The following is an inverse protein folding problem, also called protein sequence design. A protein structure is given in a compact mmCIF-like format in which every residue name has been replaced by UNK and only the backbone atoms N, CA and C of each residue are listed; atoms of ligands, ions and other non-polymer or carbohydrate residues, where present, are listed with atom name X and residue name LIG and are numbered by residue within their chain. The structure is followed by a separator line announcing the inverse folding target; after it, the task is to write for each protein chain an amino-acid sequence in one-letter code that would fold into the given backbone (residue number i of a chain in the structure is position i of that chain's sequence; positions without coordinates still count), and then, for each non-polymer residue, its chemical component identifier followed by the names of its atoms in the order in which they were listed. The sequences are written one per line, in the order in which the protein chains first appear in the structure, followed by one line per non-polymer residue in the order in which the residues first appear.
data_IF_155006001821
#
_entry.id   IF_155006001821
#
_cell.length_a   1.000
_cell.length_b   1.000
_cell.length_c   1.000
_cell.angle_alpha   90.00
_cell.angle_beta   90.00
_cell.angle_gamma   90.00
#
_symmetry.space_group_name_H-M   'P 1'
#
loop_
_entity.id
_entity.type
_entity.pdbx_description
1 polymer ?
#
# COMPACT_ATOMS: atom_id res chain seq x y z
N UNK A 1 21.81 -54.35 0.01
CA UNK A 1 23.15 -54.80 -0.12
C UNK A 1 23.36 -56.26 -0.16
N UNK A 2 23.34 -56.26 1.45
CA UNK A 2 23.52 -57.38 2.22
C UNK A 2 22.23 -58.53 2.14
N UNK A 3 21.38 -58.33 1.33
CA UNK A 3 19.96 -59.00 1.32
C UNK A 3 20.44 -59.85 -0.17
N UNK A 4 21.12 -59.89 -1.47
CA UNK A 4 21.42 -60.38 -2.50
C UNK A 4 22.31 -61.14 -2.05
N UNK A 5 23.64 -60.83 -1.69
CA UNK A 5 24.85 -61.82 -1.54
C UNK A 5 24.56 -63.17 -0.52
N UNK A 6 23.82 -62.82 0.16
CA UNK A 6 22.94 -64.08 1.69
C UNK A 6 22.40 -64.98 0.42
N UNK A 7 21.35 -64.31 -0.45
CA UNK A 7 20.74 -65.82 -1.12
C UNK A 7 22.05 -66.33 -2.10
N UNK A 8 22.15 -65.23 -2.46
CA UNK A 8 23.63 -66.18 -4.06
C UNK A 8 24.44 -66.88 -3.29
N UNK A 9 24.88 -67.20 -2.31
CA UNK A 9 25.74 -67.67 -1.43
C UNK A 9 25.53 -69.06 -1.22
N UNK A 10 23.47 -68.94 -0.91
CA UNK A 10 23.00 -70.57 -0.70
C UNK A 10 23.04 -71.63 -2.05
N UNK A 11 23.42 -71.12 -3.32
CA UNK A 11 23.07 -71.62 -4.44
C UNK A 11 24.78 -72.51 -4.82
N UNK A 12 24.44 -74.04 -5.71
CA UNK A 12 25.22 -74.65 -6.15
C UNK A 12 26.02 -74.07 -7.53
N UNK A 13 27.12 -74.08 -8.13
CA UNK A 13 28.13 -73.67 -9.02
C UNK A 13 27.05 -74.02 -10.42
N UNK A 14 26.55 -75.03 -10.62
CA UNK A 14 25.40 -75.19 -11.57
C UNK A 14 24.03 -74.81 -11.85
N UNK A 15 23.91 -74.09 -10.73
CA UNK A 15 22.55 -73.35 -10.38
C UNK A 15 22.91 -71.68 -10.32
N UNK A 16 23.87 -71.01 -10.11
CA UNK A 16 24.78 -70.14 -10.68
C UNK A 16 25.02 -69.76 -12.03
N UNK A 17 25.37 -71.05 -12.50
CA UNK A 17 25.61 -70.75 -14.48
C UNK A 17 23.96 -70.97 -14.91
N UNK A 18 23.03 -71.49 -14.41
CA UNK A 18 21.83 -71.65 -14.86
C UNK A 18 20.86 -70.05 -14.56
N UNK A 19 21.12 -69.22 -13.80
CA UNK A 19 20.85 -68.07 -13.20
C UNK A 19 21.59 -66.89 -14.17
N UNK A 20 22.88 -67.26 -14.90
CA UNK A 20 23.72 -66.80 -15.66
C UNK A 20 23.02 -66.49 -16.99
N UNK A 21 22.92 -67.86 -17.61
CA UNK A 21 23.00 -68.58 -18.94
C UNK A 21 20.69 -68.09 -19.22
N UNK A 22 20.22 -67.93 -17.98
CA UNK A 22 18.49 -67.01 -18.02
C UNK A 22 18.75 -66.16 -17.56
N UNK A 23 18.52 -64.92 -18.92
CA UNK A 23 17.23 -63.51 -17.91
C UNK A 23 16.64 -63.66 -17.70
N UNK A 24 15.41 -64.93 -18.02
CA UNK A 24 14.23 -64.70 -17.41
C UNK A 24 14.11 -64.79 -15.82
N UNK A 25 14.61 -65.73 -15.35
CA UNK A 25 15.19 -66.55 -14.11
C UNK A 25 15.93 -65.65 -13.24
N UNK A 26 16.99 -64.78 -13.85
CA UNK A 26 17.64 -63.58 -13.25
C UNK A 26 17.14 -62.40 -13.08
N UNK A 27 15.84 -62.09 -13.68
CA UNK A 27 15.05 -61.44 -13.51
C UNK A 27 14.04 -61.53 -12.65
N UNK A 28 13.53 -62.86 -12.76
CA UNK A 28 12.81 -63.41 -11.65
C UNK A 28 13.04 -63.23 -10.19
N UNK A 29 14.51 -63.56 -10.18
CA UNK A 29 14.77 -63.82 -8.66
C UNK A 29 15.52 -61.79 -8.28
N UNK A 30 15.35 -61.08 -9.13
CA UNK A 30 15.59 -59.51 -9.09
C UNK A 30 14.31 -59.28 -8.59
N UNK A 31 13.17 -59.49 -9.16
CA UNK A 31 12.13 -59.02 -8.87
C UNK A 31 11.53 -59.30 -7.55
N UNK A 32 11.97 -60.39 -7.08
CA UNK A 32 11.65 -61.65 -5.88
C UNK A 32 12.63 -61.08 -4.82
N UNK A 33 13.53 -59.80 -5.05
CA UNK A 33 14.38 -59.92 -4.28
C UNK A 33 13.29 -58.65 -3.05
N UNK A 34 13.41 -58.36 -1.81
CA UNK A 34 12.84 -57.32 -1.09
C UNK A 34 13.59 -55.86 -0.69
N UNK A 35 14.87 -55.72 -1.59
CA UNK A 35 15.14 -54.82 -1.96
C UNK A 35 14.30 -53.78 -3.47
N UNK A 36 14.13 -54.55 -4.57
CA UNK A 36 12.99 -54.40 -5.31
C UNK A 36 11.49 -54.12 -5.07
N UNK A 37 11.09 -55.15 -3.95
CA UNK A 37 9.45 -54.88 -3.52
C UNK A 37 9.41 -54.39 -2.73
N UNK A 38 10.65 -53.74 -1.71
CA UNK A 38 10.50 -52.49 -1.07
C UNK A 38 10.25 -51.00 -1.38
N UNK A 39 11.40 -51.19 -2.81
CA UNK A 39 10.96 -50.15 -3.73
C UNK A 39 10.03 -49.93 -4.46
N UNK A 40 9.05 -51.04 -5.16
CA UNK A 40 7.69 -51.17 -5.53
C UNK A 40 6.63 -50.89 -4.51
N UNK A 41 6.46 -50.75 -3.61
CA UNK A 41 5.76 -50.63 -2.48
C UNK A 41 5.88 -49.11 -1.90
N UNK A 42 7.25 -48.67 -2.27
CA UNK A 42 7.58 -47.21 -1.57
C UNK A 42 7.12 -46.48 -2.69
N UNK A 43 7.04 -46.84 -3.90
CA UNK A 43 6.56 -46.12 -4.76
C UNK A 43 4.78 -46.03 -5.08
N UNK A 44 4.21 -47.23 -4.97
CA UNK A 44 2.82 -47.62 -4.65
C UNK A 44 2.11 -46.17 -3.89
N UNK A 45 2.90 -46.54 -2.22
CA UNK A 45 2.67 -45.80 -1.76
C UNK A 45 2.58 -44.33 -1.78
N UNK A 46 3.28 -43.94 -2.03
CA UNK A 46 3.53 -42.80 -2.83
C UNK A 46 3.35 -41.93 -4.17
N UNK A 47 2.44 -42.94 -5.12
CA UNK A 47 1.64 -42.91 -5.65
C UNK A 47 0.12 -42.70 -5.21
N UNK A 48 -0.26 -43.30 -4.30
CA UNK A 48 -1.41 -43.11 -3.98
C UNK A 48 -1.53 -42.19 -2.82
N UNK A 49 -0.26 -41.45 -2.09
CA UNK A 49 -0.54 -40.09 -1.20
C UNK A 49 -0.53 -39.17 -2.15
N UNK A 50 -0.14 -39.47 -3.88
CA UNK A 50 0.45 -38.17 -4.28
C UNK A 50 -0.96 -37.99 -5.56
N UNK A 51 -1.62 -38.79 -5.62
CA UNK A 51 -3.01 -39.22 -5.97
C UNK A 51 -4.27 -38.82 -5.34
N UNK A 52 -4.07 -38.73 -3.95
CA UNK A 52 -5.43 -38.65 -2.63
C UNK A 52 -4.95 -36.77 -2.42
N UNK A 53 -3.39 -36.19 -2.74
CA UNK A 53 -3.28 -35.04 -2.34
C UNK A 53 -3.84 -34.22 -3.87
N UNK A 54 -3.61 -35.12 -5.37
CA UNK A 54 -4.14 -34.07 -5.95
C UNK A 54 -5.72 -33.93 -6.32
N UNK A 55 -6.54 -35.05 -5.62
CA UNK A 55 -7.76 -35.25 -5.31
C UNK A 55 -8.54 -34.22 -4.42
N UNK A 56 -7.73 -34.02 -3.65
CA UNK A 56 -8.05 -33.29 -2.37
C UNK A 56 -7.73 -31.40 -2.86
N UNK A 57 -6.65 -31.28 -3.96
CA UNK A 57 -6.39 -29.91 -4.39
C UNK A 57 -7.84 -29.74 -5.62
N UNK A 58 -7.98 -31.12 -6.33
CA UNK A 58 -9.28 -30.37 -7.28
C UNK A 58 -10.68 -30.47 -6.62
N UNK A 59 -10.77 -30.80 -5.24
CA UNK A 59 -12.06 -30.44 -4.47
C UNK A 59 -11.79 -29.22 -3.95
N UNK A 60 -10.52 -28.87 -3.57
CA UNK A 60 -10.33 -26.92 -2.94
C UNK A 60 -10.75 -25.90 -4.10
N UNK A 61 -10.13 -26.22 -5.15
CA UNK A 61 -10.19 -25.60 -6.75
C UNK A 61 -11.40 -24.34 -6.76
N UNK A 62 -12.93 -25.51 -7.27
CA UNK A 62 -13.76 -24.61 -7.14
C UNK A 62 -14.12 -23.67 -5.69
N UNK A 63 -14.22 -24.13 -4.76
CA UNK A 63 -13.81 -23.10 -3.32
C UNK A 63 -13.16 -22.08 -3.71
N UNK A 64 -12.22 -21.92 -3.87
CA UNK A 64 -11.18 -20.96 -4.64
C UNK A 64 -11.57 -20.22 -5.33
N UNK A 65 -12.64 -20.65 -6.48
CA UNK A 65 -12.55 -19.70 -7.89
C UNK A 65 -14.03 -19.26 -7.25
N UNK A 66 -14.58 -19.94 -6.58
CA UNK A 66 -16.27 -19.11 -5.90
C UNK A 66 -15.64 -18.27 -5.22
N UNK A 67 -14.80 -18.24 -4.15
CA UNK A 67 -14.01 -17.03 -3.37
C UNK A 67 -13.49 -16.17 -4.10
N UNK A 68 -12.77 -16.31 -5.36
CA UNK A 68 -12.04 -15.28 -5.53
C UNK A 68 -12.89 -14.24 -6.62
N UNK A 69 -14.12 -15.35 -6.98
CA UNK A 69 -14.92 -14.70 -8.15
C UNK A 69 -15.82 -13.55 -7.29
N UNK A 70 -16.19 -13.93 -6.00
CA UNK A 70 -16.89 -12.96 -5.06
C UNK A 70 -16.33 -11.84 -4.94
N UNK A 71 -15.35 -11.92 -4.58
CA UNK A 71 -13.98 -11.15 -3.58
C UNK A 71 -14.17 -10.12 -5.35
N UNK A 72 -14.04 -10.73 -6.19
CA UNK A 72 -13.38 -9.88 -7.47
C UNK A 72 -15.01 -8.88 -7.65
N UNK A 73 -16.43 -9.49 -7.68
CA UNK A 73 -17.45 -8.56 -7.75
C UNK A 73 -17.47 -7.57 -6.75
N UNK A 74 -17.10 -7.51 -5.71
CA UNK A 74 -17.48 -6.70 -4.71
C UNK A 74 -15.81 -6.00 -5.07
N UNK A 75 -15.07 -6.38 -5.36
CA UNK A 75 -14.33 -5.01 -5.91
C UNK A 75 -14.38 -4.14 -7.07
N UNK A 76 -15.09 -5.00 -8.07
CA UNK A 76 -15.94 -3.93 -8.75
C UNK A 76 -17.09 -3.23 -8.57
N UNK A 77 -18.10 -3.51 -7.98
CA UNK A 77 -18.72 -2.61 -6.98
C UNK A 77 -18.50 -1.56 -6.29
N UNK A 78 -17.31 -1.86 -5.60
CA UNK A 78 -17.09 -0.51 -4.43
C UNK A 78 -16.14 0.57 -5.77
N UNK A 79 -15.64 -0.12 -6.76
CA UNK A 79 -15.32 0.92 -8.08
C UNK A 79 -16.49 1.62 -8.44
N UNK A 80 -17.52 0.87 -8.89
CA UNK A 80 -18.44 1.83 -9.56
C UNK A 80 -18.82 2.70 -8.49
N UNK A 81 -19.09 2.33 -7.26
CA UNK A 81 -19.72 3.18 -6.41
C UNK A 81 -18.36 4.07 -5.92
N UNK A 82 -17.71 4.16 -5.76
CA UNK A 82 -16.33 4.50 -6.21
C UNK A 82 -16.45 6.30 -6.93
N UNK A 83 -16.57 5.78 -8.33
CA UNK A 83 -16.50 6.66 -9.58
C UNK A 83 -18.04 7.46 -9.27
N UNK A 84 -19.14 6.57 -9.35
CA UNK A 84 -19.90 7.01 -8.76
C UNK A 84 -20.56 8.66 -7.58
N UNK A 85 -19.57 8.12 -6.58
CA UNK A 85 -19.18 9.18 -5.92
C UNK A 85 -18.38 10.01 -5.84
N UNK A 86 -17.26 10.16 -6.78
CA UNK A 86 -16.15 11.14 -7.25
C UNK A 86 -17.01 11.87 -8.32
N UNK A 87 -17.79 11.51 -9.03
CA UNK A 87 -18.65 12.39 -9.58
C UNK A 87 -19.97 12.82 -9.32
N UNK A 88 -20.41 12.74 -8.24
CA UNK A 88 -21.28 13.74 -7.49
C UNK A 88 -20.57 14.26 -6.98
N UNK A 89 -19.38 14.29 -6.08
CA UNK A 89 -18.68 14.82 -5.17
C UNK A 89 -18.22 16.13 -6.07
N UNK A 90 -17.85 15.88 -7.94
CA UNK A 90 -17.46 17.32 -8.39
C UNK A 90 -18.37 17.71 -9.17
N UNK A 91 -19.56 16.82 -9.03
CA UNK A 91 -20.42 17.58 -9.44
C UNK A 91 -21.05 18.82 -8.40
N UNK A 92 -21.05 18.60 -7.17
CA UNK A 92 -21.14 19.29 -6.16
C UNK A 92 -20.39 20.40 -6.24
N UNK A 93 -19.20 20.00 -6.13
CA UNK A 93 -17.73 20.57 -5.93
C UNK A 93 -18.12 22.15 -7.08
N UNK A 94 -18.33 21.69 -8.81
CA UNK A 94 -18.91 22.69 -9.22
C UNK A 94 -19.68 23.52 -8.99
N UNK A 95 -21.54 23.18 -8.59
CA UNK A 95 -22.64 23.94 -8.11
C UNK A 95 -22.19 24.64 -7.13
N UNK A 96 -21.52 24.25 -6.46
CA UNK A 96 -21.08 24.77 -4.91
C UNK A 96 -20.40 26.32 -5.22
N UNK A 97 -19.76 26.58 -6.59
CA UNK A 97 -18.23 27.60 -6.69
C UNK A 97 -17.68 27.22 -5.47
N UNK A 98 -16.39 26.36 -5.66
CA UNK A 98 -15.30 26.02 -4.85
C UNK A 98 -14.32 26.75 -4.43
N UNK A 99 -14.82 28.57 -3.61
CA UNK A 99 -13.96 28.94 -3.28
C UNK A 99 -14.10 29.11 -1.62
N UNK A 100 -12.82 28.18 -1.11
CA UNK A 100 -12.54 28.42 0.20
C UNK A 100 -12.95 29.87 0.72
N UNK A 101 -13.41 29.76 1.95
CA UNK A 101 -13.99 30.79 2.47
C UNK A 101 -13.06 32.28 2.92
N UNK A 102 -12.04 31.46 3.25
CA UNK A 102 -10.67 32.33 2.84
C UNK A 102 -9.88 33.35 1.79
N UNK A 103 -10.56 33.14 0.87
CA UNK A 103 -9.84 33.45 -0.47
C UNK A 103 -11.31 34.39 -0.97
N UNK A 104 -12.48 33.56 -0.58
CA UNK A 104 -13.81 34.45 -0.92
C UNK A 104 -13.46 36.16 0.23
N UNK A 105 -13.06 35.70 1.61
CA UNK A 105 -13.00 36.61 2.47
C UNK A 105 -11.44 37.76 1.91
N UNK A 106 -10.64 37.04 1.41
CA UNK A 106 -9.29 37.93 0.81
C UNK A 106 -9.74 38.99 -0.48
N UNK A 107 -10.58 38.25 -1.25
CA UNK A 107 -11.64 39.13 -2.33
C UNK A 107 -11.71 40.07 -1.97
N UNK A 108 -13.15 39.86 -0.90
CA UNK A 108 -14.16 41.11 -0.13
C UNK A 108 -13.28 42.11 0.10
N UNK A 109 -12.12 41.80 0.82
CA UNK A 109 -11.32 42.99 1.32
C UNK A 109 -10.78 43.65 0.66
N UNK A 110 -10.12 42.99 -0.28
CA UNK A 110 -9.54 43.86 -1.76
C UNK A 110 -10.80 44.83 -2.19
N UNK A 111 -11.97 44.36 -2.76
CA UNK A 111 -12.57 44.37 -2.85
C UNK A 111 -13.57 45.86 -2.27
N UNK A 112 -13.39 45.67 -0.77
CA UNK A 112 -13.89 46.63 0.26
C UNK A 112 -13.26 47.57 0.26
N UNK A 113 -12.02 47.52 0.27
CA UNK A 113 -10.54 48.43 -0.01
C UNK A 113 -10.74 49.56 -1.03
N UNK A 114 -10.82 48.86 -1.95
CA UNK A 114 -10.86 49.68 -3.03
C UNK A 114 -12.46 50.68 -3.52
N UNK A 115 -13.57 49.94 -2.69
CA UNK A 115 -14.19 51.10 -3.01
C UNK A 115 -14.57 51.76 -1.74
N UNK A 116 -13.42 51.67 -0.67
CA UNK A 116 -13.79 52.86 0.19
C UNK A 116 -12.45 54.29 -0.19
N UNK A 117 -11.25 53.83 -1.09
CA UNK A 117 -10.42 54.40 -1.95
C UNK A 117 -11.29 55.01 -3.09
N UNK A 118 -12.46 54.53 -3.84
CA UNK A 118 -13.34 54.79 -5.05
C UNK A 118 -14.48 56.53 -3.91
N UNK A 119 -14.56 56.07 -2.81
CA UNK A 119 -15.40 57.02 -2.24
C UNK A 119 -14.41 58.37 -1.59
N UNK A 120 -13.25 58.07 -0.94
CA UNK A 120 -12.27 58.54 -0.67
C UNK A 120 -11.78 60.21 -1.78
N UNK A 121 -11.63 59.32 -3.54
CA UNK A 121 -11.03 60.51 -4.05
C UNK A 121 -12.47 60.58 -5.08
N UNK A 122 -13.85 60.24 -4.62
CA UNK A 122 -14.90 61.17 -4.65
C UNK A 122 -15.13 62.60 -4.12
N UNK A 123 -14.65 62.46 -3.05
CA UNK A 123 -14.85 63.41 -2.11
C UNK A 123 -13.86 64.31 -2.31
N UNK A 124 -12.70 63.97 -2.64
CA UNK A 124 -11.22 64.98 -2.75
C UNK A 124 -12.09 65.59 -4.08
N UNK A 125 -12.30 64.96 -5.47
CA UNK A 125 -13.03 65.63 -6.54
C UNK A 125 -13.84 66.29 -6.33
N UNK A 126 -14.70 66.38 -5.07
CA UNK A 126 -15.79 67.24 -5.43
C UNK A 126 -15.28 68.34 -4.58
N UNK A 127 -14.59 68.74 -3.57
CA UNK A 127 -13.50 69.62 -2.90
C UNK A 127 -12.84 70.33 -3.96
N UNK A 128 -12.10 69.65 -5.12
CA UNK A 128 -11.78 70.22 -6.13
C UNK A 128 -12.53 71.06 -6.93
N UNK A 129 -13.56 70.85 -7.13
CA UNK A 129 -15.04 71.46 -7.91
C UNK A 129 -14.73 70.67 -8.72
N UNK A 130 -14.31 69.33 -9.28
CA UNK A 130 -14.62 68.69 -10.58
C UNK A 130 -16.00 67.79 -10.66
N UNK A 131 -16.67 67.73 -9.58
CA UNK A 131 -17.96 66.85 -9.85
C UNK A 131 -19.10 67.94 -8.95
N UNK A 132 -20.28 68.57 -10.19
CA UNK A 132 -21.34 68.90 -9.60
C UNK A 132 -22.04 68.43 -8.14
N UNK A 133 -22.69 69.24 -7.05
CA UNK A 133 -23.24 68.73 -6.16
C UNK A 133 -24.41 67.56 -6.29
N UNK A 134 -24.98 67.38 -6.92
CA UNK A 134 -26.42 66.79 -7.51
C UNK A 134 -26.09 65.14 -7.80
N UNK A 135 -24.51 65.16 -8.72
CA UNK A 135 -23.86 64.21 -9.17
C UNK A 135 -22.97 63.25 -7.94
N UNK A 136 -22.92 64.21 -7.07
CA UNK A 136 -21.92 63.70 -5.75
C UNK A 136 -22.76 63.19 -4.99
N UNK A 137 -23.69 63.87 -4.76
CA UNK A 137 -25.13 63.41 -3.60
C UNK A 137 -25.21 61.79 -3.72
N UNK A 138 -25.65 61.99 -5.03
CA UNK A 138 -26.36 60.27 -5.41
C UNK A 138 -25.12 59.39 -5.39
N UNK A 139 -24.25 59.75 -6.37
CA UNK A 139 -22.75 58.69 -6.42
C UNK A 139 -22.20 58.16 -5.62
N UNK A 140 -22.13 59.44 -4.83
CA UNK A 140 -21.73 59.18 -3.12
C UNK A 140 -22.18 58.40 -1.93
N UNK A 141 -23.24 58.56 -1.86
CA UNK A 141 -24.19 57.67 -1.31
C UNK A 141 -24.38 56.31 -1.56
N UNK A 142 -24.71 56.20 -3.00
CA UNK A 142 -25.02 55.03 -4.04
C UNK A 142 -23.46 53.61 -3.19
N UNK A 143 -22.76 54.85 -3.79
CA UNK A 143 -21.15 53.87 -2.96
C UNK A 143 -20.29 54.18 -1.87
N UNK A 144 -20.91 54.85 -0.84
CA UNK A 144 -20.47 54.72 0.39
C UNK A 144 -21.75 53.75 0.98
N UNK A 145 -22.44 53.76 0.77
CA UNK A 145 -23.54 52.53 1.24
C UNK A 145 -23.26 51.27 0.92
N UNK A 146 -22.81 50.79 -0.54
CA UNK A 146 -21.99 49.71 -0.54
C UNK A 146 -20.88 49.35 0.19
N UNK A 147 -19.46 50.15 0.25
CA UNK A 147 -18.27 50.37 1.03
C UNK A 147 -18.74 49.75 2.79
N UNK A 148 -19.76 50.28 3.14
CA UNK A 148 -20.42 49.99 4.61
C UNK A 148 -20.65 48.90 4.41
N UNK A 149 -21.90 47.88 3.46
CA UNK A 149 -22.26 46.86 3.29
C UNK A 149 -21.08 45.77 3.31
N UNK A 150 -20.52 46.11 2.11
CA UNK A 150 -19.33 45.11 2.47
C UNK A 150 -18.32 45.17 3.58
N UNK A 151 -18.47 45.72 4.53
CA UNK A 151 -17.64 46.10 5.52
C UNK A 151 -18.04 45.09 6.42
N UNK A 152 -19.33 45.28 6.76
CA UNK A 152 -20.32 44.32 7.49
C UNK A 152 -20.43 43.06 6.80
N UNK A 153 -20.22 42.74 5.82
CA UNK A 153 -20.01 41.12 4.86
C UNK A 153 -18.74 40.34 5.30
N UNK A 154 -17.81 41.47 5.05
CA UNK A 154 -16.36 41.17 5.52
C UNK A 154 -15.97 40.93 6.51
N UNK A 155 -16.54 41.35 8.39
CA UNK A 155 -16.86 40.52 9.25
C UNK A 155 -17.54 39.26 9.64
N UNK A 156 -18.80 39.93 9.23
CA UNK A 156 -19.41 38.55 9.71
C UNK A 156 -18.89 37.20 8.83
N UNK A 157 -17.86 37.23 7.35
CA UNK A 157 -17.88 35.97 7.39
C UNK A 157 -16.54 35.91 7.59
N UNK A 158 -15.43 36.79 8.33
CA UNK A 158 -14.35 36.91 9.17
C UNK A 158 -14.48 35.85 10.50
N UNK A 159 -16.12 36.18 11.44
CA UNK A 159 -16.58 35.43 11.85
C UNK A 159 -16.74 33.85 11.63
N UNK A 160 -17.32 33.65 10.23
CA UNK A 160 -17.63 32.37 10.03
C UNK A 160 -16.55 31.46 9.82
N UNK A 161 -15.25 31.97 9.13
CA UNK A 161 -14.16 31.36 8.85
C UNK A 161 -13.25 31.42 10.54
N UNK A 162 -13.28 32.30 11.55
CA UNK A 162 -13.24 31.98 12.90
C UNK A 162 -14.05 30.42 13.08
N UNK A 163 -14.82 30.70 13.09
CA UNK A 163 -16.17 29.43 13.96
C UNK A 163 -15.62 28.11 13.03
N UNK A 164 -15.66 28.34 11.54
CA UNK A 164 -15.27 27.10 10.97
C UNK A 164 -13.77 26.25 11.38
N UNK A 165 -12.79 27.12 11.53
CA UNK A 165 -11.95 26.50 12.31
C UNK A 165 -12.14 26.10 14.00
N UNK A 166 -12.95 26.88 14.82
CA UNK A 166 -13.43 25.99 16.08
C UNK A 166 -13.80 24.90 15.54
N UNK A 167 -14.82 24.34 15.25
CA UNK A 167 -15.70 22.92 14.87
C UNK A 167 -14.64 22.01 13.90
N UNK A 168 -13.40 22.61 13.53
CA UNK A 168 -12.80 21.23 13.20
C UNK A 168 -11.45 20.50 14.11
N UNK A 169 -11.73 21.75 15.10
CA UNK A 169 -10.74 21.02 16.02
C UNK A 169 -11.59 21.10 17.49
N UNK A 170 -12.90 21.09 17.70
CA UNK A 170 -13.91 20.70 18.19
C UNK A 170 -14.50 18.44 18.08
N UNK A 171 -13.06 17.97 18.94
CA UNK A 171 -13.41 16.43 18.96
C UNK A 171 -15.00 16.48 19.92
N UNK A 172 -15.40 15.40 19.94
CA UNK A 172 -16.53 15.03 20.94
C UNK A 172 -16.09 14.72 22.08
N UNK A 173 -16.59 15.24 23.38
CA UNK A 173 -16.16 15.23 24.36
C UNK A 173 -17.02 13.31 24.64
N UNK A 174 -16.68 12.65 25.29
CA UNK A 174 -16.77 10.98 25.63
C UNK A 174 -18.47 11.18 26.64
N UNK A 175 -19.45 10.92 26.13
CA UNK A 175 -20.93 10.83 26.57
C UNK A 175 -20.55 9.93 27.69
N UNK A 176 -20.44 9.60 28.98
CA UNK A 176 -20.49 9.88 29.99
C UNK A 176 -22.11 8.80 30.47
N UNK A 177 -22.05 8.20 30.39
CA UNK A 177 -23.42 7.44 30.77
C UNK A 177 -23.88 7.28 32.34
N UNK A 178 -24.32 7.65 32.71
CA UNK A 178 -24.84 7.41 34.71
C UNK A 178 -25.81 6.69 34.85
N UNK A 179 -26.11 6.22 35.73
CA UNK A 179 -26.91 5.36 36.03
C UNK A 179 -27.69 3.99 36.22
N UNK A 180 -27.30 2.99 36.55
CA UNK A 180 -28.23 2.50 37.60
C UNK A 180 -27.14 1.84 39.01
N UNK A 181 -28.48 1.38 39.86
CA UNK A 181 -27.64 1.39 41.25
C UNK A 181 -27.21 0.49 42.08
N UNK A 182 -26.66 0.70 43.06
CA UNK A 182 -26.00 -0.08 43.85
C UNK A 182 -26.48 -1.55 44.95
N UNK A 183 -25.44 -2.48 44.79
CA UNK A 183 -26.20 -3.78 45.51
C UNK A 183 -24.79 -3.98 46.42
N UNK A 184 -24.61 -4.39 47.05
CA UNK A 184 -23.12 -4.52 48.41
C UNK A 184 -22.99 -5.79 48.17
N UNK A 185 -21.27 -6.16 48.57
CA UNK A 185 -20.64 -7.03 48.86
C UNK A 185 -20.63 -8.58 48.83
N UNK A 186 -19.77 -9.33 48.35
CA UNK A 186 -19.04 -10.28 49.05
C UNK A 186 -17.89 -10.53 48.44
N UNK A 187 -17.07 -11.60 49.57
CA UNK A 187 -15.83 -11.70 49.58
C UNK A 187 -15.23 -12.91 48.99
N UNK A 188 -13.71 -12.96 48.68
CA UNK A 188 -13.02 -13.94 48.26
C UNK A 188 -13.18 -14.74 46.52
N UNK A 189 -12.14 -14.86 45.90
CA UNK A 189 -11.05 -15.41 46.15
C UNK A 189 -9.82 -15.58 44.76
N UNK A 190 -8.84 -15.38 45.16
CA UNK A 190 -7.60 -15.52 44.39
C UNK A 190 -7.88 -16.62 43.04
N UNK A 191 -7.14 -16.35 41.97
CA UNK A 191 -6.72 -17.15 40.61
C UNK A 191 -6.09 -16.38 39.77
N UNK A 192 -4.88 -16.36 39.66
CA UNK A 192 -4.31 -15.92 38.27
C UNK A 192 -4.63 -16.00 37.15
N UNK A 193 -4.31 -14.74 36.30
CA UNK A 193 -5.34 -15.03 35.01
C UNK A 193 -4.57 -12.87 34.15
N UNK A 194 -3.50 -13.28 33.40
CA UNK A 194 -3.16 -12.73 32.36
C UNK A 194 -3.00 -11.55 32.04
N UNK A 195 -2.74 -9.99 31.47
CA UNK A 195 -3.25 -8.85 31.06
C UNK A 195 -3.18 -8.96 29.87
N UNK A 196 -4.75 -8.24 29.36
CA UNK A 196 -5.21 -7.72 28.40
C UNK A 196 -4.20 -6.84 27.29
N UNK A 197 -4.32 -7.26 26.09
CA UNK A 197 -3.40 -6.41 25.03
C UNK A 197 -3.91 -4.81 24.95
N UNK A 198 -2.93 -4.01 25.11
CA UNK A 198 -3.45 -2.80 24.94
C UNK A 198 -2.96 -2.39 23.50
N UNK A 199 -3.73 -1.82 22.49
CA UNK A 199 -3.27 -1.40 21.14
C UNK A 199 -2.02 0.04 21.28
N UNK A 200 -0.74 -1.19 20.36
CA UNK A 200 -0.10 -0.16 20.25
C UNK A 200 0.24 0.63 19.40
N UNK A 201 0.40 2.17 19.76
CA UNK A 201 0.87 3.37 18.90
C UNK A 201 2.28 2.95 18.22
N UNK A 202 2.08 2.97 16.59
CA UNK A 202 3.32 2.77 15.70
C UNK A 202 4.03 3.51 16.22
N UNK A 203 5.86 3.01 16.42
CA UNK A 203 6.32 4.28 16.80
C UNK A 203 7.11 5.01 15.39
N UNK A 204 7.14 6.23 15.67
CA UNK A 204 7.71 7.44 14.30
C UNK A 204 8.93 6.86 13.87
N UNK A 205 9.04 7.48 12.50
CA UNK A 205 10.08 6.88 11.32
C UNK A 205 11.41 7.77 12.15
N UNK A 206 12.24 6.99 11.48
CA UNK A 206 14.08 7.82 11.95
C UNK A 206 14.14 9.28 10.83
N UNK A 207 15.03 9.80 11.31
CA UNK A 207 15.27 11.07 10.30
C UNK A 207 15.87 10.60 9.16
N UNK A 208 15.73 11.30 8.11
CA UNK A 208 17.00 10.91 6.86
C UNK A 208 17.63 12.01 6.84
N UNK A 209 19.01 11.47 6.90
CA UNK A 209 19.80 12.16 7.13
C UNK A 209 20.15 12.58 5.81
N UNK A 210 20.60 13.78 5.14
CA UNK A 210 20.79 14.47 3.55
C UNK A 210 22.32 14.22 3.21
N UNK A 211 22.71 13.15 2.56
CA UNK A 211 24.23 12.89 2.16
C UNK A 211 24.65 14.18 0.92
N UNK A 212 25.56 14.90 1.94
CA UNK A 212 26.34 15.77 1.02
C UNK A 212 27.60 14.83 0.04
N UNK A 213 28.30 15.18 -1.24
CA UNK A 213 28.86 15.13 -2.28
C UNK A 213 30.45 14.84 -1.32
N UNK A 214 31.34 13.60 -2.07
CA UNK A 214 32.30 13.59 -2.03
C UNK A 214 33.50 14.03 -2.25
N UNK A 215 34.14 14.67 -1.19
CA UNK A 215 35.84 15.47 -1.96
C UNK A 215 37.06 14.41 -1.35
N UNK A 216 38.29 14.39 -2.40
CA UNK A 216 38.91 13.00 -2.76
C UNK A 216 40.08 13.57 -1.22
N UNK A 217 40.75 12.02 -1.03
CA UNK A 217 42.16 11.77 -0.73
C UNK A 217 42.56 11.44 0.59
N UNK A 218 43.65 11.19 1.47
CA UNK A 218 44.03 9.29 1.25
C UNK A 218 44.48 9.02 1.82
N UNK A 219 44.65 7.42 1.68
CA UNK A 219 45.23 6.52 2.57
C UNK A 219 45.48 6.37 3.64
N UNK A 220 45.64 5.15 4.71
CA UNK A 220 46.43 4.42 5.03
C UNK A 220 45.54 3.21 5.90
N UNK A 221 46.43 1.79 5.65
CA UNK A 221 46.79 1.23 6.83
C UNK A 221 45.72 0.01 7.40
N UNK A 222 45.89 -1.19 7.00
CA UNK A 222 45.05 -2.64 7.52
C UNK A 222 45.03 -2.69 8.99
N UNK A 223 43.98 -3.03 9.74
CA UNK A 223 44.29 -4.76 10.64
C UNK A 223 43.25 -5.24 11.00
N UNK A 224 43.05 -6.30 11.25
CA UNK A 224 41.75 -7.51 12.20
C UNK A 224 42.97 -8.37 13.12
N UNK A 225 42.51 -8.94 13.89
CA UNK A 225 41.62 -8.89 15.37
C UNK A 225 42.33 -9.14 16.61
N UNK A 226 41.32 -9.77 17.76
CA UNK A 226 40.54 -10.74 17.96
C UNK A 226 39.45 -11.01 18.60
N UNK A 227 38.69 -12.21 18.81
CA UNK A 227 37.63 -12.97 19.23
C UNK A 227 37.49 -12.49 21.12
N UNK A 228 36.48 -12.90 21.88
CA UNK A 228 35.32 -13.15 22.15
C UNK A 228 34.37 -13.16 23.61
N UNK A 229 33.56 -13.37 24.17
CA UNK A 229 32.46 -13.86 23.43
C UNK A 229 31.27 -13.08 24.45
N UNK A 230 29.72 -13.87 24.26
CA UNK A 230 28.54 -13.97 24.51
C UNK A 230 27.49 -13.53 23.95
N UNK A 231 26.46 -14.88 23.72
CA UNK A 231 25.47 -14.51 23.28
C UNK A 231 24.10 -14.26 24.70
N UNK A 232 23.17 -13.27 23.86
CA UNK A 232 21.82 -14.51 24.16
C UNK A 232 20.88 -14.78 22.96
N UNK A 233 20.33 -15.74 23.32
CA UNK A 233 19.34 -16.87 22.42
C UNK A 233 18.46 -15.63 21.71
N UNK A 234 18.15 -16.43 20.06
CA UNK A 234 16.77 -15.42 19.41
C UNK A 234 16.71 -17.42 18.81
N UNK A 235 15.46 -17.02 18.37
CA UNK A 235 14.66 -18.45 18.30
C UNK A 235 14.63 -19.06 16.73
N UNK A 236 15.50 -18.37 15.67
CA UNK A 236 15.44 -18.40 14.43
C UNK A 236 17.09 -18.54 13.54
N UNK A 237 17.54 -19.53 13.15
CA UNK A 237 18.40 -19.49 12.21
C UNK A 237 18.96 -18.55 11.21
N UNK A 238 19.90 -17.98 10.61
CA UNK A 238 20.14 -17.08 9.94
C UNK A 238 19.79 -17.91 8.48
N UNK A 239 19.18 -17.32 7.50
CA UNK A 239 19.55 -17.62 6.40
C UNK A 239 20.31 -16.83 5.84
N UNK A 240 21.23 -17.89 4.66
CA UNK A 240 22.84 -17.59 4.12
C UNK A 240 22.71 -16.43 2.77
N UNK A 241 23.42 -15.76 2.68
CA UNK A 241 22.82 -14.58 1.28
C UNK A 241 23.22 -16.18 0.21
N UNK A 242 22.27 -15.56 -1.05
CA UNK A 242 22.42 -15.82 -2.22
C UNK A 242 23.30 -15.29 -2.95
N UNK A 243 24.67 -15.64 -2.63
CA UNK A 243 25.61 -15.59 -3.84
C UNK A 243 25.47 -15.89 -5.37
N UNK A 244 24.93 -15.42 -6.28
CA UNK A 244 25.06 -16.07 -7.54
C UNK A 244 25.76 -16.70 -8.08
N UNK A 245 25.17 -18.26 -8.73
CA UNK A 245 26.65 -18.74 -9.08
C UNK A 245 24.98 -19.74 -10.05
N UNK A 246 24.47 -19.43 -11.46
CA UNK A 246 23.77 -20.34 -11.68
C UNK A 246 24.83 -21.18 -12.85
N UNK A 247 24.83 -22.62 -12.49
CA UNK A 247 25.73 -23.57 -13.36
C UNK A 247 24.31 -23.51 -14.64
N UNK A 248 25.26 -24.56 -16.04
CA UNK A 248 24.39 -24.11 -17.20
C UNK A 248 23.46 -25.36 -17.08
N UNK A 249 21.80 -24.76 -17.32
CA UNK A 249 20.89 -25.91 -17.06
C UNK A 249 21.27 -26.40 -18.68
N UNK A 250 21.05 -28.07 -18.92
CA UNK A 250 21.32 -28.40 -19.83
C UNK A 250 19.40 -28.47 -20.25
N UNK A 251 19.66 -27.91 -21.64
CA UNK A 251 17.97 -28.14 -21.98
C UNK A 251 17.28 -29.22 -22.44
N UNK A 252 16.24 -29.18 -21.75
CA UNK A 252 15.72 -30.94 -22.08
C UNK A 252 13.98 -30.49 -21.41
N UNK A 253 13.25 -30.20 -22.37
CA UNK A 253 11.77 -30.79 -23.01
C UNK A 253 10.32 -30.21 -21.53
N UNK A 254 9.63 -29.31 -21.60
CA UNK A 254 8.40 -28.84 -21.20
C UNK A 254 8.39 -27.69 -21.50
N UNK A 255 6.85 -27.60 -22.34
CA UNK A 255 6.28 -26.05 -22.82
C UNK A 255 5.28 -25.96 -21.51
N UNK A 256 6.34 -24.32 -21.31
CA UNK A 256 5.62 -23.64 -20.02
C UNK A 256 4.53 -22.70 -20.84
N UNK A 257 3.16 -22.56 -20.94
CA UNK A 257 1.99 -21.76 -21.17
C UNK A 257 1.11 -21.27 -20.72
N UNK A 258 1.72 -20.87 -19.42
CA UNK A 258 1.01 -19.75 -18.44
C UNK A 258 2.42 -18.93 -17.54
N UNK A 259 2.96 -18.37 -18.53
CA UNK A 259 3.06 -17.01 -18.36
C UNK A 259 2.77 -16.21 -18.89
N UNK A 260 1.55 -15.67 -18.59
CA UNK A 260 1.13 -14.25 -19.36
C UNK A 260 2.36 -13.32 -19.13
N UNK A 261 3.25 -12.79 -20.17
CA UNK A 261 4.57 -11.96 -20.14
C UNK A 261 3.68 -10.70 -20.25
N UNK A 262 3.83 -9.68 -18.92
CA UNK A 262 3.52 -8.76 -19.08
C UNK A 262 4.53 -7.83 -20.55
N UNK A 263 4.13 -6.98 -20.84
CA UNK A 263 4.89 -6.25 -21.95
C UNK A 263 6.13 -4.77 -21.22
N UNK A 264 6.79 -4.96 -21.29
CA UNK A 264 8.01 -4.41 -21.53
C UNK A 264 7.68 -2.66 -21.29
N UNK A 265 7.86 -1.69 -20.28
CA UNK A 265 8.15 -0.46 -19.88
C UNK A 265 8.50 -0.22 -21.25
N UNK A 266 7.49 1.27 -22.06
CA UNK A 266 7.74 1.67 -23.15
C UNK A 266 9.12 2.66 -22.47
N UNK A 267 9.64 3.30 -23.08
CA UNK A 267 10.96 4.51 -22.53
C UNK A 267 9.73 5.75 -22.49
N UNK A 268 10.46 6.21 -21.85
CA UNK A 268 9.83 7.99 -21.28
C UNK A 268 9.82 8.52 -22.55
N UNK A 269 8.82 9.25 -23.56
CA UNK A 269 9.08 10.04 -24.30
C UNK A 269 9.36 11.81 -23.39
N UNK A 270 10.47 12.19 -23.87
CA UNK A 270 10.40 14.08 -23.10
C UNK A 270 9.10 14.73 -23.80
N UNK A 271 8.64 15.70 -23.08
CA UNK A 271 7.60 16.69 -23.23
C UNK A 271 7.83 17.31 -24.61
N UNK A 272 7.08 17.49 -25.05
CA UNK A 272 6.93 18.14 -26.63
C UNK A 272 7.69 19.68 -26.09
N UNK A 273 8.42 20.20 -26.92
CA UNK A 273 9.41 21.67 -26.86
C UNK A 273 7.94 22.24 -27.66
N UNK A 274 7.41 23.23 -26.80
CA UNK A 274 6.55 24.41 -27.44
C UNK A 274 7.35 25.54 -28.31
N UNK A 275 6.62 25.01 -29.76
CA UNK A 275 7.45 26.09 -31.08
C UNK A 275 7.32 27.29 -29.90
N UNK A 276 8.43 28.31 -30.71
CA UNK A 276 8.20 29.66 -30.90
C UNK A 276 6.95 30.35 -31.31
N UNK A 277 6.23 30.93 -30.61
CA UNK A 277 5.48 31.99 -30.96
C UNK A 277 6.13 33.38 -32.27
N UNK A 278 5.65 33.08 -33.39
CA UNK A 278 5.77 34.31 -34.05
C UNK A 278 5.37 35.68 -33.22
N UNK A 279 6.18 36.67 -33.57
CA UNK A 279 5.83 37.81 -32.89
C UNK A 279 4.56 38.82 -33.89
N UNK A 280 4.09 39.52 -33.49
CA UNK A 280 2.96 40.53 -33.51
C UNK A 280 3.83 41.60 -34.25
N UNK A 281 3.45 42.12 -35.69
CA UNK A 281 4.35 43.52 -36.25
C UNK A 281 3.24 44.12 -35.78
N UNK A 282 3.71 45.44 -34.99
CA UNK A 282 3.40 46.85 -35.15
C UNK A 282 2.79 47.53 -36.74
N UNK A 283 1.36 47.72 -36.90
CA UNK A 283 0.66 48.86 -37.64
C UNK A 283 -0.01 49.54 -37.11
#
# INVERSE_FOLDING_TARGET
MAGFGNKLSSYTLTQLNELLEDDEKLNKFIDESEEIKGLQQNKEMTLASNRLLAEQNLKLQPMLDHQKNELTRRYRSLQELFEAYQLRKSTLDHRSGNMPLDTLLALLQAEGAKIEEETENMADSFLDGAAPLDVFIDEYQSKRKLAHLRRVKIEKLQEMVLKGHHMAHAAPPPSRSQDLPSRPAALHREVNGSPMPMPRRAPPLPPVKVTQSPTVQPATAVSYPPTSPFSPTTPYPPIPPRVGNIPPVLNQGYPSMYMQQYPPPVPQRPPPRMAPQPGFIMQ
#
